data_IF_294847386923
#
_entry.id   IF_294847386923
#
_cell.length_a   1.000
_cell.length_b   1.000
_cell.length_c   1.000
_cell.angle_alpha   90.00
_cell.angle_beta   90.00
_cell.angle_gamma   90.00
#
_symmetry.space_group_name_H-M   'P 1'
#
loop_
_entity.id
_entity.type
_entity.pdbx_description
1 polymer ?
#
# COMPACT_ATOMS: atom_id res chain seq x y z
N UNK A 1 -6.46 8.75 25.42
CA UNK A 1 -5.21 7.91 24.95
C UNK A 1 -5.47 6.58 24.17
N UNK A 2 -4.57 6.36 23.23
CA UNK A 2 -4.84 4.56 22.86
C UNK A 2 -4.49 4.17 21.37
N UNK A 3 -5.14 2.96 21.12
CA UNK A 3 -4.11 2.86 19.50
C UNK A 3 -5.11 3.15 18.63
N UNK A 4 -4.36 3.30 17.77
CA UNK A 4 -4.70 3.36 16.22
C UNK A 4 -3.97 3.28 15.26
N UNK A 5 -5.13 2.69 14.45
CA UNK A 5 -4.92 2.38 12.74
C UNK A 5 -4.09 3.11 11.78
N UNK A 6 -2.79 3.83 11.67
CA UNK A 6 -2.46 4.45 10.93
C UNK A 6 -2.28 3.91 9.19
N UNK A 7 -3.90 3.91 8.73
CA UNK A 7 -4.31 3.51 7.40
C UNK A 7 -5.20 4.11 6.72
N UNK A 8 -5.39 4.39 5.47
CA UNK A 8 -6.15 5.08 4.72
C UNK A 8 -8.02 4.80 4.71
N UNK A 9 -8.22 5.95 4.71
CA UNK A 9 -10.25 5.43 4.51
C UNK A 9 -10.14 4.15 3.68
N UNK A 10 -9.84 3.48 2.48
CA UNK A 10 -10.19 2.84 1.58
C UNK A 10 -8.90 1.66 1.33
N UNK A 11 -9.33 0.56 1.87
CA UNK A 11 -8.48 -0.43 1.99
C UNK A 11 -8.17 -0.54 0.71
N UNK A 12 -7.01 -1.10 -0.15
CA UNK A 12 -6.95 -1.29 -1.67
C UNK A 12 -6.25 -2.54 -1.89
N UNK A 13 -6.59 -2.95 -3.20
CA UNK A 13 -5.72 -4.70 -3.16
C UNK A 13 -4.07 -3.80 -4.28
N UNK A 14 -3.22 -4.92 -3.79
CA UNK A 14 -1.80 -4.53 -3.86
C UNK A 14 -2.01 -4.62 -5.77
N UNK A 15 -3.24 -5.18 -6.45
CA UNK A 15 -3.17 -5.43 -7.89
C UNK A 15 -3.29 -3.61 -8.65
N UNK A 16 -4.41 -2.86 -7.50
CA UNK A 16 -4.76 -1.71 -7.59
C UNK A 16 -3.48 -0.96 -7.78
N UNK A 17 -3.33 -0.74 -5.85
CA UNK A 17 -1.83 -0.17 -5.61
C UNK A 17 -0.63 -0.10 -6.77
N UNK A 18 -0.69 -1.42 -7.33
CA UNK A 18 1.03 -1.09 -8.19
C UNK A 18 0.10 -0.67 -9.86
N UNK A 19 -1.14 -0.76 -9.79
CA UNK A 19 -1.75 -0.06 -11.06
C UNK A 19 -1.60 1.36 -10.99
N UNK A 20 -2.12 2.11 -9.78
CA UNK A 20 -1.87 3.72 -9.30
C UNK A 20 -0.39 3.97 -9.41
N UNK A 21 0.33 3.41 -9.00
CA UNK A 21 1.78 3.35 -9.23
C UNK A 21 2.65 3.89 -10.45
N UNK A 22 1.61 3.29 -11.22
CA UNK A 22 2.89 2.74 -12.15
C UNK A 22 1.98 3.92 -12.92
N UNK A 23 0.81 4.62 -13.16
CA UNK A 23 0.36 6.08 -13.59
C UNK A 23 1.11 7.34 -12.75
N UNK A 24 1.32 7.00 -12.06
CA UNK A 24 1.60 8.28 -11.37
C UNK A 24 3.59 8.67 -11.51
N UNK A 25 4.36 7.33 -11.77
CA UNK A 25 5.74 7.27 -12.15
C UNK A 25 5.60 7.23 -13.51
N UNK A 26 5.04 7.30 -14.58
CA UNK A 26 4.57 7.24 -15.84
C UNK A 26 5.44 5.67 -16.82
N UNK A 27 5.37 4.86 -15.66
CA UNK A 27 5.73 3.56 -16.37
C UNK A 27 4.75 2.68 -16.89
N UNK A 28 5.09 2.06 -18.44
CA UNK A 28 4.32 1.12 -18.74
C UNK A 28 3.90 -0.08 -17.67
N UNK A 29 2.63 -0.94 -18.50
CA UNK A 29 2.73 -2.47 -17.47
C UNK A 29 3.53 -3.08 -17.09
N UNK A 30 3.28 -3.88 -16.83
CA UNK A 30 4.45 -4.79 -15.88
C UNK A 30 3.76 -5.99 -15.12
N UNK A 31 4.19 -7.43 -15.56
CA UNK A 31 3.48 -8.70 -14.96
C UNK A 31 4.03 -8.43 -13.05
N UNK A 32 3.18 -9.54 -12.71
CA UNK A 32 2.88 -9.25 -11.10
C UNK A 32 4.09 -10.24 -10.88
N UNK A 33 5.08 -10.24 -10.22
CA UNK A 33 5.99 -10.58 -9.57
C UNK A 33 6.16 -12.09 -8.75
N UNK A 34 6.28 -12.85 -9.51
CA UNK A 34 5.85 -14.58 -8.75
C UNK A 34 6.27 -14.96 -7.78
N UNK A 35 5.73 -16.09 -6.44
CA UNK A 35 5.90 -16.02 -5.39
C UNK A 35 7.31 -16.15 -4.54
N UNK A 36 7.86 -17.32 -5.33
CA UNK A 36 8.66 -18.10 -5.47
C UNK A 36 10.08 -17.22 -5.29
N UNK A 37 10.02 -16.01 -6.25
CA UNK A 37 11.00 -14.82 -6.69
C UNK A 37 10.78 -13.97 -5.48
N UNK A 38 9.77 -13.32 -4.95
CA UNK A 38 9.23 -12.67 -3.72
C UNK A 38 10.30 -13.48 -2.97
N UNK A 39 10.34 -14.80 -2.39
CA UNK A 39 10.49 -15.59 -1.39
C UNK A 39 12.40 -15.36 -1.41
N UNK A 40 12.85 -15.74 -2.77
CA UNK A 40 14.36 -16.04 -2.64
C UNK A 40 15.08 -14.79 -2.87
N UNK A 41 14.37 -13.38 -3.06
CA UNK A 41 15.02 -11.75 -3.30
C UNK A 41 14.50 -11.83 -1.76
N UNK A 42 13.65 -11.81 -1.02
CA UNK A 42 13.55 -12.04 0.46
C UNK A 42 14.73 -12.47 1.44
N UNK A 43 14.90 -13.46 0.98
CA UNK A 43 16.48 -13.98 1.96
C UNK A 43 17.57 -13.54 1.60
N UNK A 44 17.61 -12.89 0.10
CA UNK A 44 19.15 -12.11 -0.04
C UNK A 44 18.96 -10.60 0.50
N UNK A 45 17.43 -10.69 0.64
CA UNK A 45 17.33 -8.72 1.84
C UNK A 45 17.33 -9.15 3.14
N UNK A 46 17.43 -10.06 3.33
CA UNK A 46 17.47 -10.71 5.08
C UNK A 46 16.22 -9.94 5.57
N UNK A 47 14.93 -10.29 4.79
CA UNK A 47 13.60 -9.80 4.79
C UNK A 47 12.41 -10.83 4.83
N UNK A 48 11.36 -10.75 6.10
CA UNK A 48 10.12 -12.04 5.91
C UNK A 48 9.28 -11.65 4.60
N UNK A 49 9.36 -12.69 3.66
CA UNK A 49 8.53 -13.11 2.53
C UNK A 49 6.69 -12.33 2.73
N UNK A 50 6.57 -12.66 3.81
CA UNK A 50 5.29 -12.92 4.57
C UNK A 50 4.49 -11.42 4.30
N UNK A 51 5.34 -10.61 4.79
CA UNK A 51 5.35 -8.88 4.20
C UNK A 51 5.03 -8.48 2.72
N UNK A 52 5.76 -8.96 1.71
CA UNK A 52 5.13 -8.76 0.78
C UNK A 52 3.88 -9.01 0.13
N UNK A 53 3.69 -10.90 0.51
CA UNK A 53 2.75 -11.65 0.45
C UNK A 53 1.31 -11.11 1.10
N UNK A 54 1.31 -11.50 1.96
CA UNK A 54 0.58 -10.86 2.88
C UNK A 54 -0.21 -10.05 2.65
N UNK A 55 -1.60 -9.32 3.03
CA UNK A 55 -2.81 -8.24 3.01
C UNK A 55 -3.22 -8.33 4.10
N UNK A 56 -3.61 -7.50 4.55
CA UNK A 56 -3.95 -7.09 5.96
C UNK A 56 -5.32 -5.74 5.81
N UNK A 57 -6.19 -6.21 5.22
CA UNK A 57 -7.56 -5.54 5.79
C UNK A 57 -8.10 -4.42 6.28
N UNK A 58 -7.48 -3.27 6.79
CA UNK A 58 -7.00 -2.72 8.04
C UNK A 58 -8.19 -1.57 7.95
N UNK A 59 -9.11 -1.00 8.80
CA UNK A 59 -9.87 -0.03 8.96
C UNK A 59 -9.69 0.87 9.74
N UNK A 60 -9.29 2.49 9.45
CA UNK A 60 -9.16 3.27 10.48
C UNK A 60 -10.53 4.19 11.75
N UNK A 61 -10.65 2.79 11.50
CA UNK A 61 -12.36 3.71 12.57
C UNK A 61 -12.52 4.21 13.82
N UNK A 62 -10.95 4.36 14.25
CA UNK A 62 -11.08 5.64 15.58
C UNK A 62 -10.52 6.86 15.10
N UNK A 63 -9.97 7.11 13.91
CA UNK A 63 -10.02 8.08 13.46
C UNK A 63 -10.63 8.53 12.98
N UNK A 64 -11.32 7.93 12.15
CA UNK A 64 -12.62 8.40 11.43
C UNK A 64 -14.11 8.96 12.88
N UNK A 65 -14.08 7.86 13.71
CA UNK A 65 -14.65 8.41 15.09
C UNK A 65 -14.56 10.10 15.46
N UNK A 66 -13.01 10.04 15.55
CA UNK A 66 -12.32 11.43 16.01
C UNK A 66 -12.44 12.40 14.82
N UNK A 67 -13.13 12.20 13.88
CA UNK A 67 -13.17 13.65 13.06
C UNK A 67 -11.69 13.81 12.47
N UNK A 68 -10.73 12.99 12.38
CA UNK A 68 -9.50 12.85 11.48
C UNK A 68 -9.69 13.18 10.32
N UNK A 69 -9.14 14.51 10.33
CA UNK A 69 -9.16 15.50 8.46
C UNK A 69 -8.08 14.37 7.60
N UNK A 70 -8.49 13.14 6.69
CA UNK A 70 -7.07 13.15 5.98
C UNK A 70 -6.51 13.61 4.47
N UNK A 71 -5.62 14.33 5.22
CA UNK A 71 -4.71 15.36 3.93
C UNK A 71 -5.31 14.38 1.96
N UNK A 72 -4.77 13.37 2.29
CA UNK A 72 -5.28 11.98 0.93
C UNK A 72 -6.12 10.90 1.39
N UNK A 73 -7.72 10.84 0.58
CA UNK A 73 -8.97 10.52 1.05
C UNK A 73 -8.43 9.19 0.12
N UNK A 74 -7.59 9.57 -1.51
CA UNK A 74 -7.34 8.44 -2.45
C UNK A 74 -6.09 8.20 -2.72
N UNK A 75 -5.83 6.89 -2.71
CA UNK A 75 -4.14 6.17 -3.44
C UNK A 75 -3.71 7.13 -4.17
N UNK A 76 -4.63 7.17 -4.95
CA UNK A 76 -3.97 7.80 -6.52
C UNK A 76 -3.83 9.29 -6.47
N UNK A 77 -4.34 10.50 -5.44
CA UNK A 77 -4.00 11.72 -5.47
C UNK A 77 -2.75 11.55 -3.89
N UNK A 78 -2.27 11.01 -3.27
CA UNK A 78 -1.03 10.39 -2.56
C UNK A 78 0.22 10.41 -3.46
N UNK A 79 -0.03 9.53 -4.08
CA UNK A 79 0.82 9.04 -5.02
C UNK A 79 1.28 9.79 -6.23
N UNK A 80 0.04 10.66 -6.84
CA UNK A 80 0.67 11.28 -6.99
C UNK A 80 1.45 12.74 -6.56
N UNK A 81 0.74 12.97 -5.65
CA UNK A 81 1.86 14.08 -5.12
C UNK A 81 3.21 13.99 -4.24
N UNK A 82 3.57 12.27 -4.50
CA UNK A 82 5.03 11.63 -3.84
C UNK A 82 5.60 11.46 -4.91
N UNK A 83 5.20 11.36 -6.01
CA UNK A 83 6.11 10.83 -7.51
C UNK A 83 6.35 11.93 -8.24
N UNK A 84 5.30 13.53 -8.27
CA UNK A 84 5.91 14.78 -8.30
C UNK A 84 7.28 15.18 -8.06
#
# INVERSE_FOLDING_TARGET
SGTFNAVGLNPETNRFFMRELRRALHRPWSPPVPEWAVKFGSRLMESEPSLALAGCRAAPKRLSEADFQFRFSHLSAALKNLCE
#
